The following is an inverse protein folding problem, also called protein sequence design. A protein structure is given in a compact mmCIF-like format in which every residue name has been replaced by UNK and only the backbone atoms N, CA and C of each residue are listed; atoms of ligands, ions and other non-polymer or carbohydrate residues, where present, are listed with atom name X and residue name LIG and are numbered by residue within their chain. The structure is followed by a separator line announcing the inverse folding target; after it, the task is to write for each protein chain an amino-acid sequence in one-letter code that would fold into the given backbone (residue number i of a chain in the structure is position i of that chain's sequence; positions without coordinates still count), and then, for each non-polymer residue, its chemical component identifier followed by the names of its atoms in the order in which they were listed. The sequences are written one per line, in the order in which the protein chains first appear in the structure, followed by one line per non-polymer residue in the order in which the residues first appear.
data_IF_061788673211
#
_entry.id   IF_061788673211
#
_cell.length_a   1.000
_cell.length_b   1.000
_cell.length_c   1.000
_cell.angle_alpha   90.00
_cell.angle_beta   90.00
_cell.angle_gamma   90.00
#
_symmetry.space_group_name_H-M   'P 1'
#
loop_
_entity.id
_entity.type
_entity.pdbx_description
1 polymer ?
#
# COMPACT_ATOMS: atom_id res chain seq x y z
N UNK A 1 -10.48 28.16 -26.66
CA UNK A 1 -10.09 27.08 -25.66
C UNK A 1 -10.11 25.51 -25.77
N UNK A 2 -10.69 25.06 -26.70
CA UNK A 2 -10.52 23.65 -26.59
C UNK A 2 -9.03 22.78 -26.94
N UNK A 3 -8.46 23.43 -28.27
CA UNK A 3 -7.20 23.30 -28.73
C UNK A 3 -5.70 23.16 -27.64
N UNK A 4 -5.76 24.33 -26.96
CA UNK A 4 -5.06 25.01 -26.12
C UNK A 4 -4.92 23.33 -24.66
N UNK A 5 -6.43 23.45 -24.36
CA UNK A 5 -6.92 22.29 -23.58
C UNK A 5 -6.49 20.83 -23.94
N UNK A 6 -6.62 20.15 -25.27
CA UNK A 6 -6.15 18.89 -26.03
C UNK A 6 -4.93 19.24 -26.08
N UNK A 7 -3.99 19.85 -26.38
CA UNK A 7 -2.34 20.36 -26.19
C UNK A 7 -2.13 19.79 -24.85
N UNK A 8 -2.82 20.24 -23.52
CA UNK A 8 -2.12 20.01 -22.33
C UNK A 8 -2.22 18.14 -22.05
N UNK A 9 -3.84 18.28 -21.97
CA UNK A 9 -3.85 16.50 -22.18
C UNK A 9 -2.93 15.21 -22.74
N UNK A 10 -2.65 16.39 -24.06
CA UNK A 10 -1.68 15.08 -24.61
C UNK A 10 -0.34 15.52 -24.24
N UNK A 11 -0.13 16.41 -23.86
CA UNK A 11 1.50 16.61 -22.79
C UNK A 11 1.12 15.71 -21.61
N UNK A 12 0.42 15.93 -20.52
CA UNK A 12 0.28 15.39 -19.52
C UNK A 12 0.43 13.94 -19.74
N UNK A 13 -0.17 13.51 -20.87
CA UNK A 13 -0.06 12.07 -21.23
C UNK A 13 1.27 11.44 -21.19
N UNK A 14 1.75 12.05 -22.23
CA UNK A 14 3.32 11.89 -22.46
C UNK A 14 4.23 12.03 -21.47
N UNK A 15 3.94 13.04 -20.11
CA UNK A 15 4.66 13.16 -18.91
C UNK A 15 4.68 11.85 -17.95
N UNK A 16 3.00 11.59 -18.11
CA UNK A 16 2.65 10.51 -17.46
C UNK A 16 3.02 9.01 -18.00
N UNK A 17 3.00 8.99 -19.40
CA UNK A 17 3.74 7.98 -20.26
C UNK A 17 5.35 7.41 -19.53
N UNK A 18 6.55 8.73 -19.38
CA UNK A 18 7.74 8.77 -19.80
C UNK A 18 8.07 8.46 -17.90
N UNK A 19 7.43 8.93 -16.88
CA UNK A 19 7.47 8.34 -15.76
C UNK A 19 7.20 6.73 -15.55
N UNK A 20 5.97 6.48 -16.01
CA UNK A 20 5.64 5.32 -16.17
C UNK A 20 6.50 4.47 -16.38
N UNK A 21 7.50 4.60 -17.54
CA UNK A 21 8.12 3.82 -18.78
C UNK A 21 9.89 3.99 -17.47
N UNK A 22 10.27 4.95 -17.23
CA UNK A 22 10.66 5.05 -16.18
C UNK A 22 10.90 3.93 -14.46
N UNK A 23 8.90 3.90 -14.11
CA UNK A 23 9.18 3.17 -13.25
C UNK A 23 9.79 1.23 -13.45
N UNK A 24 8.48 1.33 -14.56
CA UNK A 24 9.47 -0.17 -15.76
C UNK A 24 10.62 -0.30 -15.78
N UNK A 25 11.55 0.44 -15.72
CA UNK A 25 13.12 0.11 -16.09
C UNK A 25 13.43 -0.26 -14.72
N UNK A 26 13.13 0.38 -13.53
CA UNK A 26 13.76 0.98 -12.18
C UNK A 26 13.81 -0.62 -11.95
N UNK A 27 14.08 -0.98 -10.79
CA UNK A 27 14.36 -2.26 -9.84
C UNK A 27 13.44 -2.07 -8.98
N UNK A 28 12.95 -3.21 -8.48
CA UNK A 28 11.62 -3.34 -7.41
C UNK A 28 11.95 -2.31 -6.23
N UNK A 29 11.38 -1.73 -5.61
CA UNK A 29 11.31 -0.58 -4.75
C UNK A 29 11.69 0.53 -4.95
N UNK A 30 11.86 1.06 -5.68
CA UNK A 30 12.94 2.32 -6.23
C UNK A 30 11.89 3.43 -5.98
N UNK A 31 11.73 3.60 -4.46
CA UNK A 31 11.16 4.94 -4.18
C UNK A 31 11.22 6.11 -4.76
N UNK A 32 12.46 6.33 -5.78
CA UNK A 32 12.61 7.87 -6.71
C UNK A 32 11.47 7.41 -7.69
N UNK A 33 11.51 6.81 -8.38
CA UNK A 33 10.71 6.85 -9.73
C UNK A 33 9.19 6.47 -9.21
N UNK A 34 9.09 5.84 -7.72
CA UNK A 34 7.33 5.81 -7.56
C UNK A 34 7.03 6.96 -7.26
N UNK A 35 8.02 7.96 -6.44
CA UNK A 35 7.93 9.20 -5.72
C UNK A 35 7.76 10.19 -7.45
N UNK A 36 8.26 10.38 -8.34
CA UNK A 36 8.24 10.72 -9.85
C UNK A 36 6.81 10.92 -10.18
N UNK A 37 6.82 9.18 -10.22
CA UNK A 37 5.20 9.29 -11.16
C UNK A 37 3.87 9.41 -10.33
N UNK A 38 4.38 9.22 -8.77
CA UNK A 38 2.84 9.95 -8.05
C UNK A 38 2.85 11.12 -8.13
N UNK A 39 4.07 12.29 -8.17
CA UNK A 39 4.06 13.39 -8.23
C UNK A 39 3.02 14.08 -9.47
N UNK A 40 3.34 13.75 -10.82
CA UNK A 40 2.37 13.66 -12.14
C UNK A 40 1.35 12.99 -11.93
N UNK A 41 0.77 11.89 -11.37
CA UNK A 41 -0.52 11.06 -10.98
C UNK A 41 -1.71 12.09 -9.75
N UNK A 42 -0.68 12.65 -8.94
CA UNK A 42 -1.61 13.72 -7.94
C UNK A 42 -1.81 14.66 -8.37
N UNK A 43 -2.20 15.15 -8.89
CA UNK A 43 -3.65 16.00 -9.36
C UNK A 43 -4.41 16.48 -8.61
N UNK A 44 -4.29 17.71 -8.11
CA UNK A 44 -5.20 18.05 -7.12
C UNK A 44 -6.65 17.78 -6.83
N UNK A 45 -7.47 17.18 -8.28
CA UNK A 45 -8.59 16.29 -8.61
C UNK A 45 -8.42 15.04 -8.02
N UNK A 46 -7.63 14.44 -8.24
CA UNK A 46 -7.08 13.03 -7.68
C UNK A 46 -7.16 12.76 -6.05
N UNK A 47 -5.85 13.77 -5.89
CA UNK A 47 -6.00 13.92 -4.04
C UNK A 47 -7.63 14.07 -3.46
N UNK A 48 -8.36 15.39 -4.35
CA UNK A 48 -9.90 15.53 -3.34
C UNK A 48 -10.88 14.01 -3.32
N UNK A 49 -10.78 13.21 -4.50
CA UNK A 49 -11.34 12.32 -4.30
C UNK A 49 -10.68 11.50 -3.39
N UNK A 50 -9.68 10.75 -3.11
CA UNK A 50 -8.98 10.28 -2.30
C UNK A 50 -9.41 10.90 -0.54
N UNK A 51 -9.30 12.16 -0.06
CA UNK A 51 -10.10 12.95 0.87
C UNK A 51 -10.84 12.17 0.69
N UNK A 52 -12.20 13.02 -0.27
CA UNK A 52 -13.47 12.26 -0.19
C UNK A 52 -13.77 11.12 0.43
N UNK A 53 -12.64 9.91 -0.09
CA UNK A 53 -13.26 9.10 0.01
C UNK A 53 -12.77 8.25 1.48
N UNK A 54 -12.00 8.84 1.81
CA UNK A 54 -11.67 8.83 3.24
C UNK A 54 -12.81 8.93 4.19
N UNK A 55 -12.97 10.04 3.73
CA UNK A 55 -14.22 11.07 4.50
C UNK A 55 -15.63 9.78 4.75
N UNK A 56 -15.83 9.14 4.02
CA UNK A 56 -16.66 8.35 4.39
C UNK A 56 -16.90 7.52 5.40
N UNK A 57 -15.35 7.32 6.49
CA UNK A 57 -15.68 6.24 7.43
C UNK A 57 -15.21 7.45 8.41
N UNK A 58 -15.66 7.32 9.78
CA UNK A 58 -15.68 8.10 10.99
C UNK A 58 -14.14 8.22 11.13
N UNK A 59 -13.41 7.29 11.16
CA UNK A 59 -11.87 7.00 11.34
C UNK A 59 -11.56 7.77 10.60
N UNK A 60 -11.66 7.02 9.15
CA UNK A 60 -11.20 8.09 8.32
C UNK A 60 -10.65 10.14 8.45
N UNK A 61 -12.05 10.06 8.74
CA UNK A 61 -12.44 11.91 9.02
C UNK A 61 -11.50 12.25 10.01
N UNK A 62 -11.83 11.76 11.46
CA UNK A 62 -11.15 11.78 12.69
C UNK A 62 -9.11 12.06 12.20
N UNK A 63 -8.64 10.57 11.25
CA UNK A 63 -7.13 10.63 11.04
C UNK A 63 -7.36 11.58 10.20
N UNK A 64 -7.76 12.61 9.24
CA UNK A 64 -7.82 13.81 8.32
C UNK A 64 -8.03 15.17 9.69
N UNK A 65 -8.40 15.11 10.74
CA UNK A 65 -8.06 16.03 11.09
C UNK A 65 -7.21 16.33 12.28
N UNK A 66 -7.02 14.89 12.82
CA UNK A 66 -5.77 14.67 14.30
C UNK A 66 -4.50 14.67 13.27
N UNK A 67 -4.29 14.01 12.02
CA UNK A 67 -3.47 13.69 11.32
C UNK A 67 -2.17 12.91 12.20
N UNK A 68 -2.46 11.37 12.63
CA UNK A 68 -1.68 10.83 13.60
C UNK A 68 -0.60 10.89 12.27
N UNK A 69 0.58 10.19 13.86
CA UNK A 69 1.63 10.07 12.75
C UNK A 69 2.26 8.68 13.55
N UNK A 70 3.53 7.92 12.72
CA UNK A 70 3.60 6.65 14.04
C UNK A 70 4.47 7.15 15.27
N UNK A 71 5.67 8.54 14.57
CA UNK A 71 6.06 8.74 15.35
C UNK A 71 7.93 7.74 15.24
N UNK A 72 8.63 7.92 16.45
CA UNK A 72 9.80 7.67 16.29
C UNK A 72 9.75 5.98 16.68
N UNK A 73 10.32 5.33 15.76
CA UNK A 73 9.69 3.58 16.75
C UNK A 73 11.80 3.18 16.83
N UNK A 74 11.80 2.28 17.80
CA UNK A 74 12.65 1.82 18.11
C UNK A 74 12.36 0.45 17.88
N UNK A 75 13.19 -0.59 16.74
CA UNK A 75 12.77 -1.50 16.15
C UNK A 75 13.14 -2.72 17.38
N UNK A 76 14.95 -2.44 18.68
CA UNK A 76 15.17 -3.22 19.45
C UNK A 76 13.79 -3.25 20.56
N UNK A 77 13.72 -2.17 21.04
CA UNK A 77 12.44 -2.13 21.87
C UNK A 77 11.08 -2.86 21.83
N UNK A 78 11.19 -2.85 20.29
CA UNK A 78 9.45 -3.76 20.06
C UNK A 78 9.88 -5.06 19.81
N UNK A 79 11.50 -5.37 19.27
CA UNK A 79 11.49 -6.97 19.69
C UNK A 79 11.81 -7.68 20.42
N UNK A 80 11.70 -7.21 21.92
CA UNK A 80 11.32 -7.54 23.15
C UNK A 80 10.00 -7.48 23.48
N UNK A 81 9.38 -7.06 23.08
CA UNK A 81 7.89 -7.70 22.77
C UNK A 81 7.72 -9.42 23.00
N UNK A 82 6.37 -9.56 23.52
CA UNK A 82 5.67 -11.03 23.56
C UNK A 82 5.70 -11.15 22.04
N UNK A 83 6.11 -12.30 21.41
CA UNK A 83 6.14 -13.18 19.97
C UNK A 83 4.96 -12.80 19.46
N UNK A 84 3.69 -12.80 20.31
CA UNK A 84 1.79 -12.93 19.27
C UNK A 84 1.87 -11.18 19.15
N UNK A 85 2.93 -10.33 19.53
CA UNK A 85 2.27 -9.13 19.79
C UNK A 85 2.50 -8.41 18.04
N UNK A 86 1.72 -7.02 17.82
CA UNK A 86 2.24 -6.09 16.58
C UNK A 86 3.56 -5.45 16.85
N UNK A 87 4.09 -5.33 17.80
CA UNK A 87 5.47 -4.50 18.19
C UNK A 87 6.51 -5.45 17.60
N UNK A 88 6.27 -7.08 18.06
CA UNK A 88 7.15 -8.14 17.84
C UNK A 88 7.40 -8.50 16.66
N UNK A 89 6.07 -8.45 15.97
CA UNK A 89 6.16 -8.98 14.35
C UNK A 89 6.17 -7.76 13.38
N UNK A 90 6.51 -7.04 13.95
CA UNK A 90 6.70 -5.52 12.69
C UNK A 90 8.27 -5.35 13.51
N UNK A 91 8.70 -5.12 14.12
CA UNK A 91 10.33 -5.55 14.60
C UNK A 91 10.94 -6.25 13.92
N UNK A 92 10.54 -7.46 14.19
CA UNK A 92 11.36 -8.94 13.61
C UNK A 92 11.09 -9.27 11.98
N UNK A 93 9.74 -8.33 11.22
CA UNK A 93 9.62 -8.06 9.70
C UNK A 93 10.78 -7.45 9.44
N UNK A 94 11.26 -6.08 10.07
CA UNK A 94 11.91 -4.91 9.24
C UNK A 94 13.45 -5.60 9.87
N UNK A 95 13.55 -6.37 10.75
CA UNK A 95 15.40 -6.88 10.92
C UNK A 95 15.50 -7.82 9.85
N UNK A 96 14.64 -8.63 9.86
CA UNK A 96 15.08 -9.22 9.24
C UNK A 96 14.82 -9.49 7.71
N UNK A 97 14.24 -8.11 7.20
CA UNK A 97 14.77 -7.65 5.75
C UNK A 97 15.77 -6.76 5.70
N UNK A 98 16.05 -6.22 6.70
CA UNK A 98 17.25 -5.27 6.51
C UNK A 98 16.65 -4.02 6.58
N UNK A 99 15.50 -3.45 7.03
CA UNK A 99 14.46 -2.42 6.71
C UNK A 99 15.23 -1.80 8.09
N UNK A 100 14.52 -0.20 7.42
CA UNK A 100 13.98 0.45 8.92
C UNK A 100 13.57 1.70 8.77
N UNK A 101 12.78 2.10 9.63
CA UNK A 101 11.93 2.99 9.80
C UNK A 101 12.03 3.73 8.60
N UNK A 102 10.67 4.47 8.16
CA UNK A 102 10.63 5.04 7.32
C UNK A 102 10.74 6.72 8.15
N UNK A 103 12.06 7.59 7.80
CA UNK A 103 12.03 8.90 7.43
C UNK A 103 11.24 9.52 6.77
N UNK A 104 10.09 10.49 7.27
CA UNK A 104 9.10 11.01 6.37
C UNK A 104 8.96 12.14 6.99
N UNK A 105 8.92 13.34 5.45
CA UNK A 105 8.71 14.65 5.40
C UNK A 105 7.85 14.95 6.99
N UNK A 106 7.92 16.24 7.12
CA UNK A 106 6.66 16.99 8.23
C UNK A 106 5.04 16.54 7.08
N UNK A 107 3.75 16.63 8.02
CA UNK A 107 2.53 16.71 7.53
C UNK A 107 2.35 18.82 7.25
N UNK A 108 2.44 19.29 6.08
CA UNK A 108 2.29 20.67 6.06
C UNK A 108 0.50 20.55 6.13
N UNK A 109 -0.50 19.94 5.42
CA UNK A 109 -1.32 20.01 5.91
C UNK A 109 -2.53 18.98 5.51
N UNK A 110 -3.38 18.88 5.09
CA UNK A 110 -4.75 17.83 4.56
C UNK A 110 -4.16 17.55 3.60
N UNK A 111 -3.73 17.39 2.67
CA UNK A 111 -3.22 16.88 1.04
C UNK A 111 -2.06 16.38 1.01
N UNK A 112 -1.07 16.47 2.42
CA UNK A 112 0.08 15.81 2.53
C UNK A 112 -0.18 14.60 3.36
N UNK A 113 -0.93 14.89 4.06
CA UNK A 113 -1.19 13.77 5.43
C UNK A 113 -1.52 12.61 4.63
N UNK A 114 -2.48 12.09 3.80
CA UNK A 114 -2.45 10.65 3.09
C UNK A 114 -1.76 9.94 2.72
N UNK A 115 -0.44 10.64 2.04
CA UNK A 115 0.53 9.70 1.37
C UNK A 115 1.67 9.91 2.83
N UNK A 116 2.02 10.64 3.36
CA UNK A 116 3.17 10.87 4.35
C UNK A 116 2.35 9.38 5.56
N UNK A 117 1.38 9.30 6.02
CA UNK A 117 0.66 8.29 6.51
C UNK A 117 0.48 6.65 5.94
N UNK A 118 0.44 6.85 4.46
CA UNK A 118 0.30 5.07 3.86
C UNK A 118 2.37 5.40 4.23
N UNK A 119 3.32 6.00 4.06
CA UNK A 119 4.65 5.59 3.98
C UNK A 119 4.93 5.01 4.92
N UNK A 120 4.68 5.86 6.39
CA UNK A 120 4.76 5.65 7.50
C UNK A 120 4.08 4.14 7.83
N UNK A 121 3.04 3.57 7.27
CA UNK A 121 2.51 2.74 7.79
C UNK A 121 2.70 1.19 6.80
N UNK A 122 3.32 1.83 5.60
CA UNK A 122 3.50 0.58 5.02
C UNK A 122 4.09 -1.08 5.27
N UNK A 123 4.97 -1.21 5.90
CA UNK A 123 5.54 -2.29 6.25
C UNK A 123 4.83 -2.97 7.70
N UNK A 124 3.92 -1.99 8.45
CA UNK A 124 3.02 -2.50 9.69
C UNK A 124 1.63 -3.37 8.71
N UNK A 125 1.54 -2.52 7.21
CA UNK A 125 0.15 -2.91 6.57
C UNK A 125 0.82 -4.39 6.10
N UNK A 126 2.20 -4.84 5.36
CA UNK A 126 2.82 -6.31 5.46
C UNK A 126 2.43 -7.33 6.37
N UNK A 127 2.88 -6.46 7.61
CA UNK A 127 2.72 -7.72 8.63
C UNK A 127 1.27 -7.87 9.08
N UNK A 128 0.51 -6.89 8.75
CA UNK A 128 -0.81 -7.04 9.48
C UNK A 128 -1.70 -8.37 8.24
N UNK A 129 -1.37 -7.55 7.08
CA UNK A 129 -1.94 -8.43 5.87
C UNK A 129 -1.30 -9.62 5.71
N UNK A 130 -0.50 -10.47 6.17
CA UNK A 130 0.57 -11.38 6.17
C UNK A 130 1.20 -11.34 4.64
N UNK A 131 1.22 -10.25 3.57
CA UNK A 131 2.03 -9.78 2.83
C UNK A 131 3.54 -9.94 2.41
N UNK A 132 4.32 -10.75 2.17
CA UNK A 132 5.53 -10.40 2.45
C UNK A 132 6.10 -9.69 1.47
N UNK A 133 7.56 -9.05 1.55
CA UNK A 133 8.19 -8.40 0.42
C UNK A 133 9.03 -9.23 -1.06
N UNK A 134 8.27 -9.97 -1.12
CA UNK A 134 8.36 -10.76 -2.36
C UNK A 134 7.40 -10.00 -3.50
N UNK A 135 7.96 -10.25 -4.96
CA UNK A 135 6.87 -9.30 -5.94
C UNK A 135 5.41 -9.70 -6.03
N UNK A 136 5.26 -11.06 -5.60
CA UNK A 136 4.18 -11.07 -5.25
C UNK A 136 3.65 -10.64 -4.04
N UNK A 137 3.76 -10.80 -2.67
CA UNK A 137 3.81 -9.99 -2.11
C UNK A 137 3.13 -8.77 -2.10
N UNK A 138 4.49 -8.19 -2.77
CA UNK A 138 4.01 -6.69 -3.01
C UNK A 138 2.72 -6.58 -4.05
N UNK A 139 2.75 -7.09 -5.11
CA UNK A 139 1.12 -7.02 -5.66
C UNK A 139 0.50 -7.46 -5.20
N UNK A 140 0.26 -8.30 -3.90
CA UNK A 140 -0.88 -8.73 -2.79
C UNK A 140 -0.94 -7.46 -2.05
N UNK A 141 -0.24 -6.80 -1.16
CA UNK A 141 -0.35 -5.27 -0.68
C UNK A 141 -0.83 -4.52 -1.72
N UNK A 142 -0.68 -4.33 -2.86
CA UNK A 142 -0.57 -3.07 -3.89
C UNK A 142 -2.43 -3.11 -4.17
N UNK A 143 -2.84 -4.78 -4.19
CA UNK A 143 -4.24 -4.76 -4.42
C UNK A 143 -5.21 -4.46 -3.61
N UNK A 144 -4.61 -4.86 -2.25
CA UNK A 144 -4.98 -4.41 -1.34
C UNK A 144 -5.21 -2.88 -0.77
N UNK A 145 -4.22 -1.76 -1.12
CA UNK A 145 -4.24 -0.77 -1.48
C UNK A 145 -5.64 -0.27 -1.95
N UNK A 146 -5.26 -0.67 -3.05
CA UNK A 146 -6.47 -0.01 -3.85
C UNK A 146 -7.79 -0.52 -3.56
N UNK A 147 -8.22 -1.62 -2.93
CA UNK A 147 -9.09 -2.02 -2.05
C UNK A 147 -9.87 -1.11 -1.19
N UNK A 148 -8.55 -0.77 -1.11
CA UNK A 148 -8.70 -0.17 0.68
C UNK A 148 -8.72 1.77 0.72
N UNK A 149 -8.18 2.09 -0.73
CA UNK A 149 -7.87 3.62 -0.61
C UNK A 149 -8.03 3.84 -2.38
N UNK A 150 -9.77 3.31 -2.74
CA UNK A 150 -10.11 3.76 -3.80
C UNK A 150 -10.27 5.46 -3.95
N UNK A 151 -9.70 6.18 -5.20
CA UNK A 151 -8.88 5.89 -5.96
C UNK A 151 -7.93 6.47 -5.98
N UNK A 152 -6.67 6.15 -5.22
CA UNK A 152 -5.53 6.68 -5.17
C UNK A 152 -4.91 5.99 -6.75
N UNK A 153 -4.31 6.85 -7.61
CA UNK A 153 -3.64 6.30 -8.52
C UNK A 153 -2.73 5.52 -8.79
N UNK A 154 -1.82 6.16 -8.17
CA UNK A 154 -0.48 5.45 -7.74
C UNK A 154 -0.52 3.69 -7.26
N UNK A 155 -1.06 3.18 -6.86
CA UNK A 155 -1.49 1.71 -6.42
C UNK A 155 -1.93 1.19 -7.92
N UNK A 156 -2.97 1.56 -8.53
CA UNK A 156 -3.34 0.93 -9.92
C UNK A 156 -2.18 0.86 -10.89
N UNK A 157 -1.03 1.91 -10.64
CA UNK A 157 -0.14 2.48 -11.67
C UNK A 157 1.03 1.40 -11.23
N UNK A 158 1.66 1.00 -10.12
CA UNK A 158 2.73 0.39 -9.39
C UNK A 158 1.58 -1.44 -9.92
N UNK A 159 0.55 -1.89 -9.42
CA UNK A 159 -0.15 -2.83 -10.49
C UNK A 159 0.22 -3.06 -11.81
N UNK A 160 -0.18 -1.89 -12.58
CA UNK A 160 0.22 -1.91 -13.99
C UNK A 160 1.60 -1.99 -14.59
N UNK A 161 2.41 -1.66 -13.63
CA UNK A 161 4.07 -1.42 -13.51
C UNK A 161 4.18 -3.15 -13.54
N UNK A 162 3.88 -3.40 -12.31
CA UNK A 162 4.35 -5.51 -12.14
C UNK A 162 3.87 -6.00 -13.06
N UNK A 163 2.48 -6.33 -13.69
CA UNK A 163 2.03 -6.90 -14.43
C UNK A 163 2.32 -6.81 -16.00
N UNK A 164 3.20 -5.80 -16.52
CA UNK A 164 3.83 -5.12 -17.49
C UNK A 164 4.77 -6.09 -16.94
N UNK A 165 5.96 -5.75 -16.41
CA UNK A 165 6.99 -6.49 -16.22
C UNK A 165 6.80 -7.89 -16.15
N UNK A 166 6.29 -8.81 -15.24
CA UNK A 166 5.57 -10.06 -15.79
C UNK A 166 5.52 -10.82 -16.95
N UNK A 167 4.44 -9.97 -17.32
CA UNK A 167 4.73 -10.63 -19.18
C UNK A 167 5.86 -9.93 -20.01
N UNK A 168 6.86 -9.58 -19.75
CA UNK A 168 7.76 -9.02 -20.14
C UNK A 168 9.49 -10.37 -19.57
N UNK A 169 9.28 -9.59 -18.47
CA UNK A 169 10.42 -10.50 -17.95
C UNK A 169 10.52 -12.04 -16.97
N UNK A 170 9.05 -12.21 -16.67
CA UNK A 170 8.84 -12.90 -15.71
C UNK A 170 7.83 -14.00 -16.11
N UNK A 171 7.13 -14.19 -17.65
CA UNK A 171 5.61 -14.61 -17.90
C UNK A 171 5.16 -16.09 -16.88
N UNK A 172 6.57 -16.96 -16.78
CA UNK A 172 6.28 -18.03 -15.62
C UNK A 172 5.57 -17.86 -14.53
N UNK A 173 5.48 -17.00 -14.00
CA UNK A 173 4.85 -16.22 -12.19
C UNK A 173 3.61 -16.52 -12.64
N UNK A 174 3.16 -15.63 -14.01
CA UNK A 174 1.95 -14.94 -13.81
C UNK A 174 0.89 -15.66 -13.12
N UNK A 175 0.68 -16.86 -12.98
CA UNK A 175 -0.87 -17.54 -12.38
C UNK A 175 -0.25 -16.99 -10.28
N UNK A 176 0.90 -17.00 -9.96
CA UNK A 176 1.15 -16.77 -8.88
C UNK A 176 0.89 -15.32 -8.57
N UNK A 177 0.97 -14.53 -9.62
CA UNK A 177 1.15 -13.11 -9.28
C UNK A 177 -0.33 -12.85 -9.74
N UNK A 178 -1.37 -13.21 -10.54
CA UNK A 178 -2.62 -12.98 -10.23
C UNK A 178 -3.43 -13.42 -8.99
N UNK A 179 -2.88 -14.59 -8.68
CA UNK A 179 -3.57 -14.98 -6.88
C UNK A 179 -3.45 -13.95 -6.21
N UNK A 180 -1.84 -13.80 -6.73
CA UNK A 180 -2.13 -12.82 -5.15
C UNK A 180 -2.52 -11.33 -5.22
N UNK A 181 -2.78 -10.62 -6.57
CA UNK A 181 -3.64 -9.89 -6.74
C UNK A 181 -4.65 -10.02 -6.26
N UNK A 182 -5.27 -11.33 -6.71
CA UNK A 182 -6.83 -11.76 -6.60
C UNK A 182 -6.94 -11.68 -4.89
N UNK A 183 -5.73 -12.33 -4.26
CA UNK A 183 -6.17 -12.11 -2.56
C UNK A 183 -6.32 -10.79 -1.97
N UNK A 184 -5.24 -10.03 -2.25
CA UNK A 184 -4.90 -8.65 -1.88
C UNK A 184 -6.29 -7.86 -2.25
N UNK A 185 -6.80 -7.93 -3.32
CA UNK A 185 -8.26 -7.48 -3.78
C UNK A 185 -9.36 -7.62 -2.76
N UNK A 186 -9.77 -9.27 -2.77
CA UNK A 186 -10.60 -9.46 -1.73
C UNK A 186 -10.66 -9.51 -0.46
N UNK A 187 -9.27 -9.39 0.48
CA UNK A 187 -8.57 -9.40 1.74
C UNK A 187 -8.88 -7.64 1.94
N UNK A 188 -8.54 -6.82 0.99
CA UNK A 188 -9.26 -5.72 1.58
C UNK A 188 -10.62 -4.96 1.06
N UNK A 189 -11.06 -5.70 0.37
CA UNK A 189 -12.67 -5.55 0.44
C UNK A 189 -13.39 -5.97 1.46
N UNK A 190 -13.23 -6.69 2.27
CA UNK A 190 -13.78 -7.93 3.44
C UNK A 190 -12.65 -7.06 4.57
N UNK A 191 -11.71 -5.97 4.63
CA UNK A 191 -10.90 -5.89 5.80
C UNK A 191 -11.83 -4.56 6.33
N UNK A 192 -11.79 -4.10 7.40
CA UNK A 192 -12.40 -2.67 8.13
C UNK A 192 -11.27 -1.83 7.40
N UNK A 193 -11.69 -0.52 7.44
CA UNK A 193 -10.57 0.40 6.91
C UNK A 193 -9.05 0.51 7.67
N UNK A 194 -8.07 0.86 7.13
CA UNK A 194 -7.14 0.28 8.12
C UNK A 194 -6.41 1.73 8.10
N UNK A 195 -6.67 2.73 6.94
CA UNK A 195 -6.17 4.27 6.86
C UNK A 195 -6.74 4.85 8.31
N UNK A 196 -5.91 5.43 8.68
CA UNK A 196 -5.95 6.61 9.69
C UNK A 196 -6.10 5.85 11.51
N UNK A 197 -5.41 4.10 11.46
CA UNK A 197 -5.28 3.80 12.63
C UNK A 197 -3.83 4.10 13.33
N UNK A 198 -3.74 4.36 14.97
CA UNK A 198 -2.81 4.76 15.56
C UNK A 198 -1.74 3.79 15.97
N UNK A 199 -1.05 3.25 14.86
CA UNK A 199 -0.61 1.99 15.33
C UNK A 199 0.47 2.08 16.28
N UNK A 200 1.12 3.22 16.55
CA UNK A 200 2.08 3.30 17.88
C UNK A 200 1.19 2.67 18.80
N UNK A 201 -0.36 2.79 18.86
CA UNK A 201 -0.62 3.00 20.22
C UNK A 201 -0.91 1.35 20.73
N UNK A 202 -1.16 0.22 19.53
CA UNK A 202 -1.53 -0.92 19.44
C UNK A 202 -0.20 -2.07 19.50
N UNK A 203 1.03 -1.53 19.98
CA UNK A 203 2.28 -2.69 19.73
C UNK A 203 1.95 -3.73 20.58
N UNK A 204 1.49 -3.54 21.32
CA UNK A 204 1.41 -4.70 22.57
C UNK A 204 0.03 -6.00 22.47
N UNK A 205 -0.76 -5.24 21.35
CA UNK A 205 -1.77 -6.25 20.79
C UNK A 205 -1.27 -7.14 20.14
N UNK A 206 -2.10 -8.35 20.52
CA UNK A 206 -1.87 -9.62 19.80
C UNK A 206 -2.52 -9.88 18.08
N UNK A 207 -1.64 -9.80 17.34
CA UNK A 207 -1.57 -9.47 16.41
C UNK A 207 -2.76 -10.64 15.46
N UNK A 208 -3.04 -11.48 15.68
CA UNK A 208 -4.33 -12.35 15.45
C UNK A 208 -5.62 -11.74 16.29
N UNK A 209 -5.83 -11.06 17.31
CA UNK A 209 -6.88 -10.32 17.68
C UNK A 209 -6.96 -9.38 16.68
N UNK A 210 -5.65 -8.05 16.20
CA UNK A 210 -5.83 -7.57 15.56
C UNK A 210 -6.45 -7.47 13.88
N UNK A 211 -6.17 -9.00 13.36
CA UNK A 211 -6.57 -9.51 11.99
C UNK A 211 -8.25 -9.53 12.11
N UNK A 212 -8.49 -10.70 13.76
CA UNK A 212 -9.73 -10.71 13.86
C UNK A 212 -10.82 -9.16 14.08
N UNK A 213 -10.26 -8.65 14.31
CA UNK A 213 -11.09 -6.94 14.71
C UNK A 213 -11.13 -6.29 13.15
N UNK A 214 -9.79 -6.62 12.41
CA UNK A 214 -9.86 -5.51 11.28
C UNK A 214 -10.38 -6.34 9.78
N UNK A 215 -11.39 -7.50 10.48
CA UNK A 215 -11.53 -8.49 9.38
C UNK A 215 -10.79 -9.19 8.38
N UNK A 216 -9.35 -9.51 9.10
CA UNK A 216 -8.44 -10.01 8.06
C UNK A 216 -8.43 -10.97 7.95
N UNK A 217 -8.96 -11.92 7.38
CA UNK A 217 -9.29 -13.75 7.54
C UNK A 217 -8.61 -14.04 6.42
N UNK A 218 -7.17 -14.64 6.40
CA UNK A 218 -6.59 -15.36 5.76
C UNK A 218 -6.59 -16.52 5.30
N UNK A 219 -7.79 -17.29 5.08
CA UNK A 219 -8.65 -17.99 4.66
C UNK A 219 -9.25 -17.94 3.12
N UNK A 220 -9.17 -16.78 2.97
CA UNK A 220 -9.49 -16.47 1.03
C UNK A 220 -8.10 -16.98 0.32
N UNK A 221 -7.31 -16.76 0.80
CA UNK A 221 -5.71 -17.68 -0.01
C UNK A 221 -5.88 -18.90 0.01
N UNK A 222 -6.53 -19.35 1.21
CA UNK A 222 -6.77 -21.10 0.84
C UNK A 222 -7.30 -21.59 -0.07
N UNK A 223 -8.18 -20.75 -0.21
CA UNK A 223 -9.52 -21.30 -1.20
C UNK A 223 -9.67 -21.22 -2.86
N UNK A 224 -8.67 -20.18 -2.90
CA UNK A 224 -8.21 -20.21 -4.13
C UNK A 224 -7.11 -20.70 -4.74
N UNK A 225 -5.90 -21.13 -4.10
CA UNK A 225 -5.22 -22.47 -3.85
C UNK A 225 -5.96 -23.83 -4.08
N UNK A 226 -7.18 -24.08 -3.60
CA UNK A 226 -8.04 -25.62 -3.79
C UNK A 226 -8.53 -25.10 -5.16
N UNK A 227 -8.76 -24.01 -6.01
CA UNK A 227 -9.76 -24.06 -6.79
C UNK A 227 -8.55 -23.93 -8.06
N UNK A 228 -6.85 -23.89 -7.62
CA UNK A 228 -5.82 -23.76 -8.78
C UNK A 228 -5.58 -24.67 -9.37
N UNK A 229 -5.91 -25.90 -7.57
CA UNK A 229 -5.21 -27.34 -7.82
C UNK A 229 -6.43 -28.05 -8.75
N UNK A 230 -7.32 -27.90 -8.96
CA UNK A 230 -8.63 -28.48 -9.29
C UNK A 230 -9.17 -28.27 -11.02
N UNK A 231 -8.27 -27.16 -11.08
CA UNK A 231 -8.24 -27.04 -12.69
C UNK A 231 -6.86 -27.67 -13.43
#
# INVERSE_FOLDING_TARGET
MGFVNNLKQKWDSLVIGYHFMQLVKAPYGNFTAIGRLSNVLNKPSSLRKVIEFISRSQQGQKALQERPRLGKVDLQQLHQLPKNTLGYAYADHMLKCGLTPPQTPEVIDEKSFPRIHLLETHDIWHVVTNSDITIAGEMQLEAFYVAQIYPYPIFLALLAKNLLKTAIEDIEHCEQYMNALVQGWLLGKQAKPLFGIQWNTLWETPIEKLRSELNINQQIGKTLEKVAVAS
#
